data_IF_903330565960
#
_entry.id   IF_903330565960
#
_cell.length_a   1.000
_cell.length_b   1.000
_cell.length_c   1.000
_cell.angle_alpha   90.00
_cell.angle_beta   90.00
_cell.angle_gamma   90.00
#
_symmetry.space_group_name_H-M   'P 1'
#
loop_
_entity.id
_entity.type
_entity.pdbx_description
1 polymer ?
#
# COMPACT_ATOMS: atom_id res chain seq x y z
N UNK A 1 -5.74 -6.96 1.68
CA UNK A 1 -7.31 -6.74 0.60
C UNK A 1 -6.79 -5.26 -0.56
N UNK A 2 -7.02 -5.11 -1.54
CA UNK A 2 -6.96 -4.09 -2.30
C UNK A 2 -8.03 -3.50 -2.20
N UNK A 3 -8.34 -2.00 -2.13
CA UNK A 3 -9.52 -1.44 -2.11
C UNK A 3 -9.38 -0.23 -2.85
N UNK A 4 -10.59 0.41 -3.80
CA UNK A 4 -10.16 1.08 -4.52
C UNK A 4 -11.14 2.53 -4.29
N UNK A 5 -10.33 3.80 -3.59
CA UNK A 5 -10.90 4.88 -2.92
C UNK A 5 -11.64 5.76 -3.77
N UNK A 6 -12.46 6.62 -3.47
CA UNK A 6 -12.70 7.92 -4.41
C UNK A 6 -11.32 8.51 -4.79
N UNK A 7 -11.97 9.09 -5.90
CA UNK A 7 -10.56 9.72 -7.23
C UNK A 7 -9.68 8.68 -7.77
N UNK A 8 -10.66 6.99 -7.41
CA UNK A 8 -9.17 5.63 -7.80
C UNK A 8 -8.21 5.49 -7.51
N UNK A 9 -7.44 5.95 -6.30
CA UNK A 9 -6.59 5.52 -5.81
C UNK A 9 -6.75 3.89 -5.08
N UNK A 10 -5.45 3.31 -5.21
CA UNK A 10 -6.01 1.43 -4.73
C UNK A 10 -4.77 1.75 -3.43
N UNK A 11 -5.58 1.16 -2.33
CA UNK A 11 -4.80 1.24 -1.14
C UNK A 11 -4.72 -0.53 -0.60
N UNK A 12 -4.14 -0.71 -0.51
CA UNK A 12 -3.48 -2.01 0.13
C UNK A 12 -3.65 -2.14 1.29
N UNK A 13 -4.15 -3.01 2.23
CA UNK A 13 -3.99 -2.66 3.85
C UNK A 13 -2.99 -4.31 4.11
N UNK A 14 -2.24 -4.36 4.51
CA UNK A 14 -1.16 -5.81 5.10
C UNK A 14 -1.31 -5.61 6.71
N UNK A 15 -1.32 -6.79 7.58
CA UNK A 15 -1.62 -6.77 8.94
C UNK A 15 0.03 -8.05 8.95
N UNK A 16 0.89 -8.20 9.76
CA UNK A 16 2.17 -8.43 9.98
C UNK A 16 2.44 -8.88 11.18
N UNK A 17 3.40 -9.95 11.42
CA UNK A 17 4.37 -9.49 12.40
C UNK A 17 6.08 -8.90 12.45
N UNK A 18 6.20 -8.05 12.70
CA UNK A 18 7.64 -7.51 12.80
C UNK A 18 8.87 -8.78 12.80
N UNK A 19 10.14 -9.23 12.30
CA UNK A 19 10.28 -10.40 12.47
C UNK A 19 12.42 -9.96 13.30
N UNK A 20 12.36 -8.71 12.85
CA UNK A 20 13.67 -8.19 13.44
C UNK A 20 13.90 -6.55 13.69
N UNK A 21 15.08 -6.13 14.44
CA UNK A 21 15.05 -5.25 15.10
C UNK A 21 14.41 -4.83 16.14
N UNK A 22 13.89 -3.04 16.55
CA UNK A 22 13.58 -3.02 18.27
C UNK A 22 12.66 -3.53 17.74
N UNK A 23 11.62 -3.76 17.13
CA UNK A 23 10.12 -3.91 17.52
C UNK A 23 9.77 -5.73 17.05
N UNK A 24 10.78 -6.10 17.18
CA UNK A 24 10.47 -7.55 16.91
C UNK A 24 9.53 -7.98 17.50
N UNK A 25 8.56 -9.33 17.21
CA UNK A 25 7.59 -9.85 17.63
C UNK A 25 6.14 -8.78 17.55
N UNK A 26 6.66 -7.81 17.70
CA UNK A 26 5.65 -6.60 17.69
C UNK A 26 4.60 -6.87 15.95
N UNK A 27 2.90 -6.46 16.36
CA UNK A 27 2.13 -6.73 15.25
C UNK A 27 2.41 -5.28 14.06
N UNK A 28 2.42 -5.50 12.91
CA UNK A 28 2.30 -4.21 12.33
C UNK A 28 1.25 -4.03 11.25
N UNK A 29 0.72 -2.71 10.96
CA UNK A 29 -0.42 -2.67 9.98
C UNK A 29 0.21 -1.81 8.66
N UNK A 30 0.60 -2.55 7.82
CA UNK A 30 0.87 -1.67 6.66
C UNK A 30 -0.38 -1.10 5.75
N UNK A 31 -0.18 0.21 5.12
CA UNK A 31 -1.03 0.73 3.70
C UNK A 31 0.03 1.52 3.21
N UNK A 32 -0.27 0.60 2.11
CA UNK A 32 0.00 1.08 0.58
C UNK A 32 -0.72 1.99 -0.42
N UNK A 33 -0.32 3.19 -0.80
CA UNK A 33 -1.49 3.71 -1.74
C UNK A 33 -0.91 4.10 -3.37
N UNK A 34 -1.68 3.70 -3.37
CA UNK A 34 -1.18 3.65 -5.06
C UNK A 34 -2.14 4.96 -5.82
N UNK A 35 -1.38 5.84 -6.18
CA UNK A 35 -2.25 7.15 -6.60
C UNK A 35 -2.86 7.20 -8.16
N UNK A 36 -4.08 7.40 -8.32
CA UNK A 36 -4.80 7.50 -9.29
C UNK A 36 -4.40 8.01 -10.65
N UNK A 37 -3.86 8.93 -10.77
CA UNK A 37 -3.70 9.78 -11.54
C UNK A 37 -2.04 8.89 -12.29
N UNK A 38 -1.73 7.89 -12.18
CA UNK A 38 -1.25 6.54 -12.71
C UNK A 38 -1.90 5.69 -13.39
N UNK A 39 -3.37 5.03 -12.86
CA UNK A 39 -4.34 4.62 -12.81
C UNK A 39 -5.55 4.56 -14.28
N UNK A 40 -5.42 5.66 -14.73
CA UNK A 40 -5.78 5.98 -15.72
C UNK A 40 -4.98 5.59 -17.38
N UNK A 41 -3.68 5.35 -16.66
CA UNK A 41 -2.79 4.95 -18.13
C UNK A 41 -3.06 3.41 -18.47
N UNK A 42 -3.57 2.47 -17.56
CA UNK A 42 -4.17 1.42 -17.62
C UNK A 42 -5.41 1.26 -18.94
N UNK A 43 -5.76 2.44 -19.32
CA UNK A 43 -6.70 2.45 -20.75
C UNK A 43 -5.93 3.15 -21.49
N UNK A 44 -4.24 3.21 -21.74
CA UNK A 44 -3.48 3.22 -22.71
C UNK A 44 -3.09 2.12 -23.66
N UNK A 45 -2.83 1.80 -24.94
CA UNK A 45 -1.83 0.69 -25.53
C UNK A 45 -1.11 -0.17 -24.84
N UNK A 46 -0.21 1.60 -24.16
CA UNK A 46 1.03 1.10 -23.39
C UNK A 46 1.27 0.75 -22.06
N UNK A 47 -0.35 0.80 -21.76
CA UNK A 47 -0.88 0.56 -19.65
C UNK A 47 -0.12 0.31 -19.06
N UNK A 48 0.13 0.16 -17.45
CA UNK A 48 0.43 0.88 -16.85
C UNK A 48 1.85 0.55 -16.32
N UNK A 49 2.76 0.18 -16.42
CA UNK A 49 3.97 -0.08 -16.39
C UNK A 49 4.90 -0.08 -14.55
N UNK A 50 4.65 1.02 -14.13
CA UNK A 50 4.71 1.45 -12.86
C UNK A 50 3.96 2.33 -11.92
N UNK A 51 3.65 2.46 -10.52
CA UNK A 51 3.03 2.99 -9.71
C UNK A 51 3.57 3.41 -8.51
N UNK A 52 3.50 4.63 -8.13
CA UNK A 52 3.77 4.81 -6.79
C UNK A 52 3.30 5.65 -6.13
N UNK A 53 3.08 5.63 -4.86
CA UNK A 53 2.48 6.62 -3.72
C UNK A 53 3.15 6.15 -1.84
N UNK A 54 2.76 6.71 -1.21
CA UNK A 54 2.76 6.63 -0.23
C UNK A 54 2.59 5.01 0.82
N UNK A 55 3.57 4.86 1.47
CA UNK A 55 3.28 3.62 2.12
C UNK A 55 3.17 4.24 3.81
N UNK A 56 2.31 3.80 4.67
CA UNK A 56 2.79 4.06 6.21
C UNK A 56 2.56 2.91 6.91
N UNK A 57 3.50 2.53 7.66
CA UNK A 57 3.77 1.34 8.67
C UNK A 57 3.22 1.95 10.18
N UNK A 58 2.57 0.95 10.44
CA UNK A 58 1.83 1.06 12.21
C UNK A 58 1.66 0.30 12.99
N UNK A 59 2.92 0.59 14.19
CA UNK A 59 3.38 -0.41 15.03
C UNK A 59 2.01 -0.59 15.75
N UNK A 60 1.32 -1.68 16.07
CA UNK A 60 0.01 -1.63 17.12
C UNK A 60 -0.01 -2.56 18.35
N UNK A 61 0.89 -3.36 18.25
CA UNK A 61 1.23 -4.10 19.92
C UNK A 61 2.81 -4.91 19.93
N UNK A 62 3.67 -4.30 20.97
CA UNK A 62 4.67 -4.18 21.72
C UNK A 62 4.68 -5.53 22.08
#
# INVERSE_FOLDING_TARGET
>A
MAAVRPNGNIVTISTGTITEGAFKGAKAVTEVTLLASRQTACLTPQGLTSAFGPTTVTITQL
#
